data_IF_321296594729
#
_entry.id   IF_321296594729
#
_cell.length_a   1.000
_cell.length_b   1.000
_cell.length_c   1.000
_cell.angle_alpha   90.00
_cell.angle_beta   90.00
_cell.angle_gamma   90.00
#
_symmetry.space_group_name_H-M   'P 1'
#
loop_
_entity.id
_entity.type
_entity.pdbx_description
1 polymer ?
#
# COMPACT_ATOMS: atom_id res chain seq x y z
N UNK A 1 50.93 -10.54 -29.43
CA UNK A 1 49.59 -10.23 -30.03
C UNK A 1 49.01 -10.60 -28.45
N UNK A 2 48.12 -10.04 -28.05
CA UNK A 2 47.71 -9.58 -26.79
C UNK A 2 46.43 -10.44 -26.64
N UNK A 3 46.63 -11.57 -25.81
CA UNK A 3 45.62 -12.35 -25.60
C UNK A 3 44.13 -11.91 -24.89
N UNK A 4 44.96 -10.95 -23.87
CA UNK A 4 43.48 -10.05 -22.94
C UNK A 4 42.94 -9.42 -23.44
N UNK A 5 42.81 -8.79 -24.83
CA UNK A 5 41.62 -8.17 -25.70
C UNK A 5 40.41 -8.94 -25.79
N UNK A 6 40.69 -9.92 -26.37
CA UNK A 6 39.51 -10.99 -26.90
C UNK A 6 38.85 -11.34 -25.57
N UNK A 7 40.16 -11.36 -24.64
CA UNK A 7 39.05 -12.10 -23.46
C UNK A 7 38.02 -11.10 -22.60
N UNK A 8 38.58 -9.96 -22.57
CA UNK A 8 37.71 -8.63 -22.26
C UNK A 8 36.52 -8.10 -22.82
N UNK A 9 36.69 -8.60 -24.54
CA UNK A 9 35.74 -8.34 -25.04
C UNK A 9 34.03 -9.20 -25.01
N UNK A 10 34.81 -10.22 -24.83
CA UNK A 10 33.53 -11.46 -24.26
C UNK A 10 33.10 -11.34 -22.88
N UNK A 11 34.16 -10.93 -21.90
CA UNK A 11 33.47 -10.38 -20.32
C UNK A 11 32.67 -9.16 -20.85
N UNK A 12 32.79 -8.18 -21.46
CA UNK A 12 31.84 -7.09 -21.81
C UNK A 12 30.58 -7.43 -22.73
N UNK A 13 30.90 -8.56 -23.32
CA UNK A 13 29.50 -8.83 -23.83
C UNK A 13 28.63 -9.18 -22.82
N UNK A 14 29.01 -10.29 -22.11
CA UNK A 14 28.38 -10.87 -21.40
C UNK A 14 27.41 -10.04 -19.67
N UNK A 15 28.45 -8.90 -19.72
CA UNK A 15 28.02 -7.90 -18.79
C UNK A 15 26.59 -7.37 -18.91
N UNK A 16 26.86 -6.85 -20.48
CA UNK A 16 25.78 -5.93 -21.29
C UNK A 16 24.79 -7.11 -21.47
N UNK A 17 24.66 -8.11 -21.92
CA UNK A 17 23.76 -9.07 -22.00
C UNK A 17 22.96 -9.08 -20.74
N UNK A 18 23.60 -9.65 -19.59
CA UNK A 18 22.98 -9.56 -17.92
C UNK A 18 22.01 -8.45 -18.20
N UNK A 19 22.74 -7.29 -18.23
CA UNK A 19 22.52 -5.83 -17.94
C UNK A 19 21.69 -5.68 -18.71
N UNK A 20 21.53 -5.70 -20.19
CA UNK A 20 20.15 -5.82 -20.69
C UNK A 20 18.59 -6.91 -20.35
N UNK A 21 19.39 -7.79 -20.19
CA UNK A 21 18.03 -8.69 -19.40
C UNK A 21 17.34 -8.11 -18.72
N UNK A 22 18.54 -8.11 -17.15
CA UNK A 22 17.74 -7.32 -16.18
C UNK A 22 17.19 -6.48 -16.47
N UNK A 23 17.70 -5.30 -16.99
CA UNK A 23 16.61 -3.82 -17.37
C UNK A 23 15.32 -4.28 -18.18
N UNK A 24 15.40 -5.19 -19.02
CA UNK A 24 14.16 -5.53 -19.65
C UNK A 24 13.08 -6.09 -18.34
N UNK A 25 13.50 -6.98 -17.71
CA UNK A 25 13.00 -7.76 -16.68
C UNK A 25 12.04 -6.24 -16.18
N UNK A 26 12.57 -5.39 -15.78
CA UNK A 26 12.16 -3.95 -14.66
C UNK A 26 10.88 -3.25 -16.19
N UNK A 27 11.56 -2.85 -16.97
CA UNK A 27 10.67 -2.39 -18.44
C UNK A 27 9.62 -3.17 -18.70
N UNK A 28 9.42 -4.53 -18.24
CA UNK A 28 8.20 -5.00 -18.34
C UNK A 28 7.53 -5.50 -17.11
N UNK A 29 7.74 -5.11 -15.99
CA UNK A 29 6.89 -5.40 -14.93
C UNK A 29 6.70 -3.81 -14.56
N UNK A 30 7.75 -2.31 -14.83
CA UNK A 30 6.64 -1.23 -14.85
C UNK A 30 5.84 -0.99 -16.05
N UNK A 31 6.28 -1.39 -17.06
CA UNK A 31 5.12 -1.15 -18.57
C UNK A 31 4.04 -1.49 -18.02
N UNK A 32 3.58 -3.26 -17.55
CA UNK A 32 2.50 -3.76 -17.42
C UNK A 32 1.91 -3.05 -16.30
N UNK A 33 2.25 -2.80 -15.10
CA UNK A 33 1.88 -2.19 -14.06
C UNK A 33 1.23 -1.06 -14.18
N UNK A 34 1.94 0.00 -14.88
CA UNK A 34 1.99 1.28 -15.35
C UNK A 34 1.00 1.55 -16.69
N UNK A 35 1.01 0.12 -17.42
CA UNK A 35 -0.43 0.64 -18.53
C UNK A 35 -1.89 0.39 -18.08
N UNK A 36 -1.81 -0.39 -16.86
CA UNK A 36 -2.84 -0.95 -15.68
C UNK A 36 -3.26 -0.09 -15.07
N UNK A 37 -1.96 0.74 -14.41
CA UNK A 37 -3.00 2.31 -13.54
C UNK A 37 -3.13 3.26 -14.55
N UNK A 38 -2.93 3.41 -15.88
CA UNK A 38 -3.38 4.59 -16.77
C UNK A 38 -4.46 4.35 -17.30
N UNK A 39 -4.86 2.71 -17.58
CA UNK A 39 -5.98 2.32 -18.23
C UNK A 39 -6.94 2.51 -16.95
N UNK A 40 -6.98 1.94 -15.88
CA UNK A 40 -7.73 2.10 -14.61
C UNK A 40 -8.47 3.35 -14.37
N UNK A 41 -9.26 4.01 -15.09
CA UNK A 41 -9.97 5.49 -15.03
C UNK A 41 -11.35 5.63 -13.88
N UNK A 42 -11.05 4.52 -13.03
CA UNK A 42 -12.24 4.19 -11.65
C UNK A 42 -11.84 4.90 -10.97
N UNK A 43 -12.56 5.71 -10.03
CA UNK A 43 -12.46 6.04 -8.93
C UNK A 43 -12.22 5.16 -7.89
N UNK A 44 -11.24 5.32 -6.67
CA UNK A 44 -10.42 4.38 -6.15
C UNK A 44 -11.97 4.06 -5.09
N UNK A 45 -12.85 2.93 -5.42
CA UNK A 45 -13.61 2.26 -4.47
C UNK A 45 -12.70 0.58 -3.84
N UNK A 46 -12.66 0.96 -2.89
CA UNK A 46 -11.99 -0.05 -2.47
C UNK A 46 -13.04 -1.12 -2.48
N UNK A 47 -12.80 -2.68 -2.70
CA UNK A 47 -13.24 -3.26 -3.28
C UNK A 47 -14.44 -4.13 -1.72
N UNK A 48 -15.37 -4.45 -2.29
CA UNK A 48 -16.11 -5.48 -1.16
C UNK A 48 -15.51 -5.95 0.26
N UNK A 49 -15.38 -5.93 1.34
CA UNK A 49 -14.96 -6.57 2.69
C UNK A 49 -14.95 -8.32 2.10
N UNK A 50 -14.06 -8.66 2.38
CA UNK A 50 -13.64 -10.19 2.54
C UNK A 50 -14.29 -11.02 3.28
N UNK A 51 -14.88 -10.15 4.64
CA UNK A 51 -15.20 -11.12 6.05
C UNK A 51 -16.41 -10.44 6.28
N UNK A 52 -17.48 -10.56 7.31
CA UNK A 52 -17.98 -9.61 7.70
C UNK A 52 -17.58 -8.83 9.13
N UNK A 53 -17.78 -8.31 8.64
CA UNK A 53 -17.10 -6.72 9.73
C UNK A 53 -17.05 -7.09 10.63
N UNK A 54 -16.11 -7.28 11.71
CA UNK A 54 -15.61 -6.88 12.88
C UNK A 54 -16.15 -5.74 13.94
N UNK A 55 -16.94 -5.77 14.84
CA UNK A 55 -16.71 -4.81 15.64
C UNK A 55 -16.64 -4.87 17.53
N UNK A 56 -15.76 -3.63 17.40
CA UNK A 56 -15.52 -3.62 19.09
C UNK A 56 -15.77 -1.99 19.82
N UNK A 57 -16.12 -2.16 21.13
CA UNK A 57 -16.60 -0.93 21.61
C UNK A 57 -15.66 -0.18 21.57
N UNK A 58 -15.87 1.22 21.75
CA UNK A 58 -15.16 2.02 21.12
C UNK A 58 -15.87 3.58 21.36
N UNK A 59 -14.94 4.20 22.60
CA UNK A 59 -16.16 5.66 22.75
C UNK A 59 -14.69 6.97 22.44
N UNK A 60 -14.86 7.85 21.73
CA UNK A 60 -14.08 8.91 21.50
C UNK A 60 -13.56 9.37 22.43
N UNK A 61 -12.53 9.95 23.33
CA UNK A 61 -12.35 10.72 24.23
C UNK A 61 -12.79 12.03 23.80
N UNK A 62 -13.65 12.87 24.28
CA UNK A 62 -14.27 14.24 24.08
C UNK A 62 -13.10 15.79 23.75
N UNK A 63 -13.47 15.98 23.01
CA UNK A 63 -11.99 17.46 22.52
C UNK A 63 -11.41 16.76 21.67
N UNK A 64 -10.77 15.42 21.18
CA UNK A 64 -9.67 15.07 20.68
C UNK A 64 -10.14 15.10 19.06
N UNK A 65 -9.38 15.65 18.50
CA UNK A 65 -8.94 15.58 16.69
C UNK A 65 -8.98 14.37 16.30
N UNK A 66 -9.68 14.04 15.07
CA UNK A 66 -10.02 12.89 14.20
C UNK A 66 -8.40 12.36 13.91
N UNK A 67 -7.22 13.24 14.01
CA UNK A 67 -5.99 11.95 13.77
C UNK A 67 -5.72 11.78 15.17
N UNK A 68 -5.69 12.44 16.45
CA UNK A 68 -5.90 11.75 17.44
C UNK A 68 -6.39 10.22 17.93
N UNK A 69 -8.04 10.28 17.23
CA UNK A 69 -8.34 9.38 16.98
C UNK A 69 -8.51 8.15 16.54
N UNK A 70 -7.74 8.70 15.56
CA UNK A 70 -7.30 7.53 14.69
C UNK A 70 -5.90 7.16 14.78
N UNK A 71 -5.10 7.64 16.08
CA UNK A 71 -3.56 6.69 16.49
C UNK A 71 -4.28 6.25 17.29
N UNK A 72 -4.87 6.43 18.06
CA UNK A 72 -5.82 5.94 19.72
C UNK A 72 -5.72 4.47 19.10
N UNK A 73 -6.96 4.29 17.93
CA UNK A 73 -7.98 3.09 17.36
C UNK A 73 -6.94 2.55 16.93
N UNK A 74 -5.61 3.00 16.43
CA UNK A 74 -4.45 2.38 15.57
C UNK A 74 -3.94 1.11 16.83
N UNK A 75 -3.13 2.14 18.07
CA UNK A 75 -2.73 1.95 18.99
C UNK A 75 -3.34 0.76 19.71
N UNK A 76 -4.83 0.83 19.56
CA UNK A 76 -5.36 -0.31 20.36
C UNK A 76 -5.77 -1.79 19.94
N UNK A 77 -5.84 -1.38 17.96
CA UNK A 77 -6.02 -2.91 17.19
C UNK A 77 -5.17 -3.56 16.77
N UNK A 78 -3.71 -3.13 17.49
CA UNK A 78 -2.45 -3.76 17.06
C UNK A 78 -2.41 -4.64 15.74
N UNK A 79 -3.19 -4.08 14.70
CA UNK A 79 -2.96 -4.92 13.49
C UNK A 79 -1.43 -5.18 12.87
N UNK A 80 -1.23 -6.34 12.79
CA UNK A 80 0.07 -6.33 12.15
C UNK A 80 0.90 -5.93 10.93
N UNK A 81 1.56 -5.46 10.81
CA UNK A 81 2.55 -4.82 9.42
C UNK A 81 1.50 -3.66 9.23
N UNK A 82 1.18 -2.69 9.63
CA UNK A 82 0.35 -2.01 9.43
C UNK A 82 1.12 -0.08 10.05
N UNK A 83 1.20 0.63 9.32
CA UNK A 83 1.52 1.83 9.96
C UNK A 83 0.90 2.92 10.60
N UNK A 84 1.03 3.85 11.06
CA UNK A 84 0.17 5.06 11.72
C UNK A 84 -0.35 5.33 10.70
N UNK A 85 -1.63 5.62 10.57
CA UNK A 85 -2.53 6.42 9.70
C UNK A 85 -2.50 7.82 9.51
N UNK A 86 -1.94 7.99 8.34
CA UNK A 86 -2.01 9.49 8.12
C UNK A 86 -2.66 10.18 7.33
N UNK A 87 -2.54 11.81 7.04
CA UNK A 87 -3.92 12.53 7.38
C UNK A 87 -4.71 12.11 5.86
N UNK A 88 -4.47 11.56 5.42
CA UNK A 88 -4.96 11.27 3.68
C UNK A 88 -5.65 10.45 4.03
N UNK A 89 -5.20 9.35 4.65
CA UNK A 89 -5.60 7.46 5.25
C UNK A 89 -6.76 7.97 5.93
N UNK A 90 -7.54 9.04 7.09
CA UNK A 90 -8.33 9.51 7.43
C UNK A 90 -9.41 10.60 7.14
N UNK A 91 -10.66 10.20 7.07
CA UNK A 91 -11.64 10.75 6.15
C UNK A 91 -13.22 10.94 7.41
N UNK A 92 -14.01 11.59 6.74
CA UNK A 92 -15.39 11.29 7.35
C UNK A 92 -16.06 10.91 6.07
N UNK A 93 -17.32 9.76 6.55
CA UNK A 93 -18.17 9.60 5.64
C UNK A 93 -18.95 10.89 5.46
N UNK A 94 -20.17 10.05 4.30
CA UNK A 94 -21.93 10.90 4.45
C UNK A 94 -22.73 11.23 5.24
N UNK A 95 -22.35 10.01 6.73
CA UNK A 95 -22.82 10.41 8.17
C UNK A 95 -22.29 10.52 8.47
N UNK A 96 -21.22 11.38 8.68
CA UNK A 96 -20.19 12.29 9.41
C UNK A 96 -19.10 11.07 10.57
N UNK A 97 -19.43 9.82 9.93
CA UNK A 97 -18.44 8.73 10.91
C UNK A 97 -17.72 8.74 10.27
N UNK A 98 -16.23 8.43 11.32
CA UNK A 98 -15.14 8.43 11.09
C UNK A 98 -14.20 7.43 10.40
N UNK A 99 -13.56 7.56 9.05
CA UNK A 99 -12.83 6.01 8.38
C UNK A 99 -11.50 6.12 8.47
N UNK A 100 -11.48 5.50 8.99
CA UNK A 100 -9.85 5.02 8.91
C UNK A 100 -9.13 4.01 8.04
N UNK A 101 -8.43 4.13 6.94
CA UNK A 101 -8.15 2.96 5.70
C UNK A 101 -6.64 2.80 6.62
N UNK A 102 -5.96 1.72 7.35
CA UNK A 102 -4.93 0.75 7.53
C UNK A 102 -4.41 0.12 6.26
N UNK A 103 -3.78 0.27 5.91
CA UNK A 103 -2.74 -0.37 4.34
C UNK A 103 -1.72 -1.25 5.34
N UNK A 104 -1.99 -2.77 4.59
CA UNK A 104 -0.98 -3.62 5.40
C UNK A 104 -0.39 -4.24 4.05
N UNK A 105 0.82 -5.11 3.79
CA UNK A 105 1.14 -6.18 2.65
C UNK A 105 -0.30 -7.05 2.26
N UNK A 106 -1.24 -7.15 3.25
CA UNK A 106 -1.88 -8.58 3.17
C UNK A 106 -3.14 -8.00 3.13
N UNK A 107 -3.12 -6.26 2.52
CA UNK A 107 -4.87 -5.95 2.31
C UNK A 107 -4.96 -4.75 2.71
N UNK A 108 -5.63 -3.67 2.74
CA UNK A 108 -6.14 -2.69 3.53
C UNK A 108 -7.00 -3.06 4.58
N UNK A 109 -7.24 -2.85 5.40
CA UNK A 109 -8.66 -2.65 6.67
C UNK A 109 -9.06 -1.24 6.62
N UNK A 110 -10.08 -1.57 6.59
CA UNK A 110 -11.03 -0.14 6.60
C UNK A 110 -11.76 0.19 8.36
N UNK A 111 -11.42 0.72 8.97
CA UNK A 111 -11.74 0.77 10.49
C UNK A 111 -12.75 2.60 9.97
N UNK A 112 -14.34 2.21 10.89
CA UNK A 112 -15.17 3.26 10.21
C UNK A 112 -16.03 3.35 12.35
N UNK A 113 -15.02 4.43 12.73
CA UNK A 113 -16.37 4.67 13.76
C UNK A 113 -17.53 5.07 13.72
N UNK A 114 -18.73 4.21 14.10
CA UNK A 114 -19.90 4.84 14.34
C UNK A 114 -20.24 5.49 16.02
N UNK A 115 -19.82 6.72 15.48
CA UNK A 115 -19.82 7.71 16.62
C UNK A 115 -21.49 7.54 17.67
N UNK A 116 -22.28 7.03 16.65
CA UNK A 116 -24.03 7.20 17.63
C UNK A 116 -23.93 5.69 18.37
N UNK A 117 -23.30 4.41 17.94
CA UNK A 117 -23.27 3.39 18.21
C UNK A 117 -22.14 3.02 19.35
N UNK A 118 -20.99 4.24 19.26
CA UNK A 118 -20.32 3.83 20.28
C UNK A 118 -19.14 2.41 20.22
N UNK A 119 -19.08 2.22 18.77
CA UNK A 119 -18.33 1.22 18.79
C UNK A 119 -17.64 1.19 17.45
N UNK A 120 -16.64 0.50 17.11
CA UNK A 120 -15.55 0.67 15.73
C UNK A 120 -16.33 -0.70 14.89
N UNK A 121 -16.21 -0.59 13.17
CA UNK A 121 -16.77 -1.57 12.58
C UNK A 121 -15.57 -1.57 11.82
N UNK A 122 -14.91 -2.75 12.31
CA UNK A 122 -13.18 -3.13 11.22
C UNK A 122 -13.88 -3.90 10.00
N UNK A 123 -13.18 -3.78 9.01
CA UNK A 123 -13.63 -4.33 7.84
C UNK A 123 -12.15 -4.97 6.81
N UNK A 124 -11.88 -6.21 6.91
CA UNK A 124 -10.74 -6.45 6.09
C UNK A 124 -11.34 -6.63 4.57
N UNK A 125 -10.82 -5.65 3.67
CA UNK A 125 -11.04 -5.46 2.25
C UNK A 125 -10.10 -6.40 1.48
N UNK A 126 -10.88 -7.60 0.74
CA UNK A 126 -9.97 -8.50 0.01
C UNK A 126 -9.08 -6.93 -0.97
N UNK A 127 -8.06 -7.69 -1.52
CA UNK A 127 -7.00 -7.13 -2.63
C UNK A 127 -7.23 -7.93 -3.68
N UNK A 128 -7.70 -7.43 -4.84
CA UNK A 128 -7.35 -8.13 -6.02
C UNK A 128 -6.08 -8.30 -6.51
N UNK A 129 -5.52 -9.24 -7.61
CA UNK A 129 -4.60 -9.12 -7.89
C UNK A 129 -3.75 -7.86 -8.68
N UNK A 130 -5.01 -7.29 -9.22
CA UNK A 130 -4.67 -5.67 -10.09
C UNK A 130 -4.77 -4.26 -9.37
N UNK A 131 -5.22 -4.58 -7.76
CA UNK A 131 -5.24 -3.70 -6.93
C UNK A 131 -3.74 -3.73 -6.16
N UNK A 132 -3.17 -5.06 -5.99
CA UNK A 132 -1.71 -5.10 -5.65
C UNK A 132 -0.77 -4.96 -6.31
N UNK A 133 -1.24 -4.75 -7.44
CA UNK A 133 -0.17 -4.26 -9.14
C UNK A 133 -0.26 -3.00 -9.17
N UNK A 134 -1.36 -2.51 -8.43
CA UNK A 134 -1.28 -0.76 -8.75
C UNK A 134 -1.20 -0.02 -7.48
N UNK A 135 -0.91 -0.71 -5.83
CA UNK A 135 -0.38 -0.60 -5.08
C UNK A 135 1.15 -0.73 -5.23
N UNK A 136 1.74 -1.48 -6.26
CA UNK A 136 3.54 -1.78 -6.08
C UNK A 136 3.76 -0.72 -6.79
N UNK A 137 3.25 -0.33 -7.84
CA UNK A 137 3.44 0.86 -8.78
C UNK A 137 3.33 2.37 -8.26
N UNK A 138 2.55 2.70 -7.22
CA UNK A 138 1.99 3.87 -6.69
C UNK A 138 3.09 3.92 -5.57
N UNK A 139 3.18 3.15 -4.93
CA UNK A 139 3.98 2.91 -3.16
C UNK A 139 5.80 3.12 -3.55
N UNK A 140 6.06 3.02 -5.24
CA UNK A 140 7.09 3.20 -5.26
C UNK A 140 7.60 4.67 -5.58
N UNK A 141 6.20 5.44 -6.11
CA UNK A 141 6.45 6.34 -6.13
C UNK A 141 5.95 7.94 -5.92
N UNK A 142 5.02 7.57 -4.66
CA UNK A 142 4.04 8.50 -4.04
C UNK A 142 4.62 9.02 -2.61
N UNK A 143 5.53 8.44 -2.10
CA UNK A 143 6.11 8.64 -0.45
C UNK A 143 7.38 9.40 -0.31
N UNK A 144 7.24 10.61 -0.49
CA UNK A 144 8.82 11.30 0.00
C UNK A 144 9.09 10.99 1.99
N UNK A 145 10.12 9.89 1.88
CA UNK A 145 10.24 9.70 3.29
C UNK A 145 9.70 8.55 4.10
N UNK A 146 9.06 7.44 2.86
CA UNK A 146 8.76 6.20 3.53
C UNK A 146 10.23 5.34 2.67
N UNK A 147 11.32 5.10 3.77
CA UNK A 147 12.09 4.28 3.96
C UNK A 147 12.05 2.54 3.69
N UNK A 148 10.53 2.55 4.07
CA UNK A 148 9.99 1.58 4.38
C UNK A 148 9.64 0.28 3.40
N UNK A 149 9.47 0.76 2.63
CA UNK A 149 8.90 -0.59 1.24
C UNK A 149 10.30 -1.42 0.46
N UNK A 150 11.47 -0.33 0.87
CA UNK A 150 13.22 -1.00 0.17
C UNK A 150 13.78 -2.34 1.30
N UNK A 151 13.06 -1.69 2.52
CA UNK A 151 12.99 -2.57 3.99
C UNK A 151 12.46 -3.91 4.10
N UNK A 152 12.00 -4.02 2.82
CA UNK A 152 10.88 -5.30 2.68
C UNK A 152 11.99 -6.33 1.95
N UNK A 153 12.54 -6.06 0.95
CA UNK A 153 13.42 -6.64 0.11
C UNK A 153 14.69 -6.63 0.20
N UNK A 154 15.22 -6.16 1.20
CA UNK A 154 16.25 -6.45 1.97
C UNK A 154 16.13 -7.39 3.59
#
# INVERSE_FOLDING_TARGET
>A
MLPNLVCMNRLIKKIHIYLGLLNLSFVLIFGVTGTVATLRHTPYRLPNPEQPPRYEPYEAPVGTSDKQVAEDIYGRLKIPLTSPPEDWAISRDNQNDLLINLYTINGPYRVTLLEKEHRLRIERVRESIWLYVDNLHSHTVREPGSDRPLRLWA
#
